data_IF_113330618745
#
_entry.id   IF_113330618745
#
_cell.length_a   1.000
_cell.length_b   1.000
_cell.length_c   1.000
_cell.angle_alpha   90.00
_cell.angle_beta   90.00
_cell.angle_gamma   90.00
#
_symmetry.space_group_name_H-M   'P 1'
#
loop_
_entity.id
_entity.type
_entity.pdbx_description
1 polymer ?
#
# COMPACT_ATOMS: atom_id res chain seq x y z
N UNK A 1 -21.65 15.09 9.08
CA UNK A 1 -21.29 13.96 8.08
C UNK A 1 -20.01 13.69 7.22
N UNK A 2 -20.71 14.72 6.01
CA UNK A 2 -19.93 15.00 4.80
C UNK A 2 -18.43 15.23 5.31
N UNK A 3 -18.25 16.07 6.45
CA UNK A 3 -16.40 16.42 7.00
C UNK A 3 -16.00 15.14 7.17
N UNK A 4 -16.63 13.84 7.44
CA UNK A 4 -15.98 12.60 7.97
C UNK A 4 -15.56 12.01 6.71
N UNK A 5 -16.28 11.66 5.52
CA UNK A 5 -16.19 10.94 4.50
C UNK A 5 -14.81 11.77 3.43
N UNK A 6 -15.01 13.54 3.54
CA UNK A 6 -13.78 13.93 2.95
C UNK A 6 -12.33 13.71 4.32
N UNK A 7 -12.75 13.95 5.41
CA UNK A 7 -11.65 13.16 5.81
C UNK A 7 -11.00 11.83 5.85
N UNK A 8 -12.11 10.63 5.60
CA UNK A 8 -11.67 9.47 5.41
C UNK A 8 -11.07 9.41 3.31
N UNK A 9 -11.69 10.09 2.98
CA UNK A 9 -11.01 10.39 1.46
C UNK A 9 -9.38 10.65 1.40
N UNK A 10 -9.17 11.58 2.04
CA UNK A 10 -7.97 12.30 2.29
C UNK A 10 -7.04 11.12 2.99
N UNK A 11 -7.51 10.77 3.82
CA UNK A 11 -6.82 9.62 4.63
C UNK A 11 -6.12 8.48 3.54
N UNK A 12 -7.01 8.14 3.07
CA UNK A 12 -6.53 7.13 1.74
C UNK A 12 -5.69 7.75 0.60
N UNK A 13 -6.18 9.20 0.19
CA UNK A 13 -5.14 9.85 -0.76
C UNK A 13 -3.80 9.85 0.00
N UNK A 14 -3.60 10.22 1.11
CA UNK A 14 -2.43 10.48 2.13
C UNK A 14 -1.62 9.29 1.59
N UNK A 15 -2.60 8.16 2.37
CA UNK A 15 -1.84 6.89 2.26
C UNK A 15 -1.64 6.54 0.99
N UNK A 16 -1.44 6.57 0.12
CA UNK A 16 -1.63 6.01 -1.26
C UNK A 16 0.04 7.12 -2.03
N UNK A 17 -0.12 8.20 -1.47
CA UNK A 17 1.18 8.84 -1.49
C UNK A 17 2.24 8.81 -0.94
N UNK A 18 1.55 7.88 0.41
CA UNK A 18 2.87 7.55 1.42
C UNK A 18 3.67 6.30 0.85
N UNK A 19 3.13 5.00 0.02
CA UNK A 19 3.41 3.78 -0.42
C UNK A 19 4.32 4.55 -1.73
N UNK A 20 3.84 5.39 -2.52
CA UNK A 20 4.04 5.74 -3.42
C UNK A 20 5.95 6.46 -3.74
N UNK A 21 5.69 7.20 -2.32
CA UNK A 21 6.94 7.54 -1.93
C UNK A 21 8.12 6.65 -1.52
N UNK A 22 7.14 5.75 -1.18
CA UNK A 22 8.71 4.58 -0.24
C UNK A 22 9.36 4.06 -1.35
N UNK A 23 8.14 3.56 -2.48
CA UNK A 23 8.99 2.78 -3.87
C UNK A 23 9.75 3.50 -4.21
N UNK A 24 9.33 5.06 -4.44
CA UNK A 24 10.16 5.64 -5.38
C UNK A 24 11.38 5.87 -4.56
N UNK A 25 11.64 6.03 -3.25
CA UNK A 25 13.08 6.09 -2.71
C UNK A 25 13.14 4.44 -2.41
N UNK A 26 13.26 3.53 -2.56
CA UNK A 26 13.78 2.31 -2.46
C UNK A 26 13.99 1.97 -4.14
N UNK A 27 13.44 2.49 -4.86
CA UNK A 27 14.04 2.53 -6.34
C UNK A 27 15.45 3.21 -6.37
N UNK A 28 15.73 4.18 -5.31
CA UNK A 28 16.49 4.82 -5.43
C UNK A 28 18.10 4.57 -4.92
N UNK A 29 17.55 3.13 -4.15
CA UNK A 29 18.85 2.42 -3.72
C UNK A 29 19.41 1.63 -4.31
N UNK A 30 20.85 2.11 -4.80
CA UNK A 30 21.66 0.76 -5.88
C UNK A 30 21.61 -0.45 -5.67
N UNK A 31 21.70 -0.55 -4.31
CA UNK A 31 21.61 -1.94 -4.43
C UNK A 31 20.54 -3.03 -4.51
N UNK A 32 19.00 -1.98 -4.39
CA UNK A 32 18.46 -2.84 -4.42
C UNK A 32 17.69 -2.69 -6.54
N UNK A 33 18.09 -1.74 -7.26
CA UNK A 33 18.12 -1.58 -8.28
C UNK A 33 19.32 -2.57 -9.18
N UNK A 34 20.45 -3.03 -8.50
CA UNK A 34 21.61 -4.12 -9.17
C UNK A 34 20.76 -5.54 -9.27
N UNK A 35 20.27 -5.50 -7.72
CA UNK A 35 19.04 -6.57 -8.05
C UNK A 35 18.26 -7.16 -8.49
N UNK A 36 17.17 -5.90 -9.01
CA UNK A 36 16.17 -6.32 -10.11
C UNK A 36 16.82 -6.49 -11.16
N UNK A 37 18.01 -5.80 -11.51
CA UNK A 37 18.49 -5.91 -12.90
C UNK A 37 19.11 -6.96 -13.00
N UNK A 38 20.01 -8.01 -12.40
CA UNK A 38 20.88 -8.96 -12.20
C UNK A 38 18.90 -10.63 -12.36
N UNK A 39 18.04 -10.04 -11.56
CA UNK A 39 16.74 -10.47 -11.45
C UNK A 39 16.81 -11.22 -10.11
N UNK A 40 17.86 -10.84 -9.37
CA UNK A 40 17.60 -11.31 -7.93
C UNK A 40 17.10 -10.20 -6.82
N UNK A 41 15.75 -10.45 -7.13
CA UNK A 41 15.45 -9.77 -6.41
C UNK A 41 15.00 -10.36 -4.73
N UNK A 42 14.72 -9.75 -4.05
CA UNK A 42 14.47 -10.43 -2.69
C UNK A 42 13.20 -10.79 -2.28
N UNK A 43 12.09 -9.96 -3.47
CA UNK A 43 10.76 -10.34 -3.54
C UNK A 43 10.75 -11.23 -5.22
N UNK A 44 10.41 -12.57 -5.23
CA UNK A 44 9.91 -13.00 -6.48
C UNK A 44 9.35 -11.96 -7.25
N UNK A 45 9.40 -11.63 -8.15
CA UNK A 45 8.87 -10.92 -9.83
C UNK A 45 8.50 -11.50 -10.66
N UNK A 46 7.36 -12.73 -10.11
CA UNK A 46 6.57 -13.58 -10.74
C UNK A 46 5.69 -12.59 -11.25
N UNK A 47 4.68 -12.97 -12.22
CA UNK A 47 3.14 -12.68 -12.80
C UNK A 47 2.19 -12.55 -11.95
N UNK A 48 2.59 -13.87 -10.81
CA UNK A 48 1.26 -13.73 -9.87
C UNK A 48 1.80 -12.55 -9.05
N UNK A 49 2.63 -12.36 -8.27
CA UNK A 49 2.97 -11.49 -7.80
C UNK A 49 2.56 -9.45 -7.41
N UNK A 50 3.33 -9.25 -9.16
CA UNK A 50 3.14 -8.75 -9.76
C UNK A 50 1.36 -8.30 -9.92
N UNK A 51 0.69 -8.91 -10.13
CA UNK A 51 -0.92 -9.02 -10.17
C UNK A 51 -1.27 -8.52 -8.59
N UNK A 52 -0.81 -9.55 -7.79
CA UNK A 52 -0.90 -9.20 -6.29
C UNK A 52 -0.76 -7.77 -5.85
N UNK A 53 0.35 -7.52 -6.30
CA UNK A 53 0.50 -5.69 -5.82
C UNK A 53 -0.19 -4.74 -6.42
N UNK A 54 -0.33 -4.77 -7.95
CA UNK A 54 -1.61 -4.23 -8.46
C UNK A 54 -2.52 -4.22 -7.87
N UNK A 55 -3.49 -5.19 -7.58
CA UNK A 55 -4.49 -5.29 -7.08
C UNK A 55 -4.44 -4.76 -5.46
N UNK A 56 -3.31 -5.26 -4.97
CA UNK A 56 -3.23 -4.09 -3.20
C UNK A 56 -3.49 -2.66 -3.71
N UNK A 57 -2.28 -1.76 -4.55
CA UNK A 57 -2.24 -0.82 -4.99
C UNK A 57 -3.33 0.10 -5.49
N UNK A 58 -4.21 -0.53 -5.74
CA UNK A 58 -5.62 0.01 -6.43
C UNK A 58 -6.96 0.13 -5.27
N UNK A 59 -6.89 -0.94 -4.13
CA UNK A 59 -7.63 -0.91 -3.38
C UNK A 59 -7.71 0.74 -2.81
N UNK A 60 -6.84 1.41 -2.45
CA UNK A 60 -6.69 2.45 -1.71
C UNK A 60 -7.25 3.73 -2.61
N UNK A 61 -6.99 3.32 -3.86
CA UNK A 61 -7.80 5.00 -5.24
C UNK A 61 -8.96 4.17 -5.28
N UNK A 62 -9.42 2.89 -4.88
CA UNK A 62 -11.09 2.95 -5.25
C UNK A 62 -11.54 3.22 -3.57
N UNK A 63 -11.09 3.03 -2.31
CA UNK A 63 -11.50 3.79 -0.99
C UNK A 63 -11.29 5.30 -0.97
N UNK A 64 -10.84 6.16 -1.70
CA UNK A 64 -10.54 7.53 -1.83
C UNK A 64 -12.15 7.78 -2.31
N UNK A 65 -12.88 7.13 -3.84
CA UNK A 65 -14.46 7.34 -4.51
C UNK A 65 -14.74 6.81 -3.20
N UNK A 66 -15.00 5.41 -2.97
CA UNK A 66 -15.95 4.98 -2.08
C UNK A 66 -16.36 5.62 -0.46
N UNK A 67 -15.50 6.57 -0.24
CA UNK A 67 -15.75 6.79 1.41
C UNK A 67 -16.41 8.11 0.86
N UNK A 68 -16.40 8.50 -0.23
CA UNK A 68 -17.31 9.79 -0.54
C UNK A 68 -18.82 9.29 -0.87
N UNK A 69 -18.61 8.02 -2.13
CA UNK A 69 -20.07 7.92 -2.38
C UNK A 69 -20.96 6.79 -1.50
N UNK A 70 -20.37 5.89 -0.87
CA UNK A 70 -20.73 4.68 0.25
C UNK A 70 -21.73 5.56 1.21
N UNK A 71 -22.98 4.75 1.85
CA UNK A 71 -24.01 5.08 2.96
C UNK A 71 -23.12 4.57 4.05
N UNK A 72 -23.60 5.50 5.13
CA UNK A 72 -22.49 5.21 6.45
C UNK A 72 -22.11 4.20 6.69
N UNK A 73 -23.56 3.46 6.82
CA UNK A 73 -23.15 2.01 7.51
C UNK A 73 -22.03 1.29 6.71
N UNK A 74 -22.10 1.27 5.17
CA UNK A 74 -21.34 0.31 4.42
C UNK A 74 -20.25 0.98 4.92
N UNK A 75 -19.74 2.35 4.49
CA UNK A 75 -18.45 3.42 4.60
C UNK A 75 -17.72 2.93 5.93
N UNK A 76 -18.15 2.77 6.90
CA UNK A 76 -17.44 2.63 8.58
C UNK A 76 -17.12 1.72 8.37
N UNK A 77 -17.47 0.61 7.72
CA UNK A 77 -16.99 -1.18 7.71
C UNK A 77 -16.12 -1.35 6.85
N UNK A 78 -16.52 -0.80 5.88
CA UNK A 78 -15.60 -1.04 4.56
C UNK A 78 -14.10 -0.05 5.22
N UNK A 79 -14.07 1.28 5.33
CA UNK A 79 -12.84 1.35 6.35
C UNK A 79 -12.07 0.91 7.19
N UNK A 80 -13.24 0.42 8.33
CA UNK A 80 -12.31 -0.16 9.45
C UNK A 80 -11.75 -1.51 8.98
N UNK A 81 -12.33 -2.62 8.19
CA UNK A 81 -11.98 -3.74 7.77
C UNK A 81 -10.37 -3.51 6.55
N UNK A 82 -10.96 -2.71 5.53
CA UNK A 82 -9.74 -2.66 5.21
C UNK A 82 -8.44 -1.65 5.52
N UNK A 83 -8.79 -1.02 6.46
CA UNK A 83 -7.61 -0.40 6.92
C UNK A 83 -7.09 -0.81 8.12
N UNK A 84 -7.92 -1.73 8.78
CA UNK A 84 -7.14 -2.95 9.68
C UNK A 84 -5.85 -3.94 8.94
N UNK A 85 -6.78 -4.58 7.77
CA UNK A 85 -6.10 -4.94 6.60
C UNK A 85 -4.46 -4.76 5.88
N UNK A 86 -4.50 -3.43 5.74
CA UNK A 86 -3.57 -2.26 5.31
C UNK A 86 -2.68 -2.31 6.03
N UNK A 87 -3.09 -2.18 7.50
CA UNK A 87 -1.71 -1.68 8.63
C UNK A 87 -1.14 -2.75 9.37
N UNK A 88 -2.15 -4.12 9.40
CA UNK A 88 -1.51 -5.39 9.99
C UNK A 88 -0.65 -6.02 8.52
N UNK A 89 -1.06 -5.71 7.13
CA UNK A 89 -0.06 -5.73 5.91
C UNK A 89 1.10 -4.80 5.83
N UNK A 90 1.22 -3.73 6.36
CA UNK A 90 2.42 -2.98 6.68
C UNK A 90 3.71 -3.60 7.71
N UNK A 91 2.66 -3.73 8.47
CA UNK A 91 3.64 -4.05 9.44
C UNK A 91 4.07 -5.45 9.28
N UNK A 92 3.92 -6.61 8.74
CA UNK A 92 4.08 -7.50 8.11
C UNK A 92 5.39 -7.16 7.53
N UNK A 93 4.95 -6.42 5.93
CA UNK A 93 5.75 -6.10 5.12
C UNK A 93 7.61 -5.36 5.93
N UNK A 94 6.96 -4.38 6.60
CA UNK A 94 7.85 -3.71 7.69
C UNK A 94 8.74 -4.76 8.36
N UNK A 95 8.36 -5.79 8.90
CA UNK A 95 9.04 -6.40 9.39
C UNK A 95 9.76 -7.96 8.98
N UNK A 96 9.51 -7.72 7.97
CA UNK A 96 10.04 -8.81 6.57
C UNK A 96 10.91 -7.75 6.00
N UNK A 97 10.91 -7.43 5.43
CA UNK A 97 11.97 -6.13 4.75
C UNK A 97 13.41 -5.80 5.65
N UNK A 98 12.75 -5.70 7.06
CA UNK A 98 14.08 -5.26 7.93
C UNK A 98 15.19 -6.06 8.55
N UNK A 99 14.73 -7.27 8.30
CA UNK A 99 15.93 -8.54 8.83
C UNK A 99 17.19 -8.27 8.27
N UNK A 100 16.78 -8.37 6.89
CA UNK A 100 18.03 -8.16 6.38
C UNK A 100 19.27 -6.73 6.95
N UNK A 101 19.12 -6.78 8.04
CA UNK A 101 20.30 -6.22 8.02
C UNK A 101 21.63 -6.06 7.17
N UNK A 102 21.47 -4.63 6.72
CA UNK A 102 22.84 -4.76 5.65
C UNK A 102 24.11 -4.63 6.31
N UNK A 103 25.42 -5.85 5.85
CA UNK A 103 26.62 -5.66 6.30
C UNK A 103 26.79 -4.05 6.60
#
# INVERSE_FOLDING_TARGET
MENVKIKLSALWAARMLSGFLGDVLRFTDPGVMEQVWAGESPIPLTRGMLLLMAILMVIPIFMVVLSLTLKYKVNRWANMIIGIFFVVFDLIFLISLFPYGSP
#
